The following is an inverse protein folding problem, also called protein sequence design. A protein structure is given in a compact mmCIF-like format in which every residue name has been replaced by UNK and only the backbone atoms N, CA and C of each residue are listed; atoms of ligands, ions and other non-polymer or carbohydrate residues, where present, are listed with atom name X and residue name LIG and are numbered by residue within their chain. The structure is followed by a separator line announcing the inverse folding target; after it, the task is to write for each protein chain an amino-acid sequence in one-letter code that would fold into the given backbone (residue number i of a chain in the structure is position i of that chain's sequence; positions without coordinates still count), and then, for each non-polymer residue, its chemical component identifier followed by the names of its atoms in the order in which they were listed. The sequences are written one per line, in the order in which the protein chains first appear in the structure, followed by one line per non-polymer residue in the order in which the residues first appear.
data_IF_054926684614
#
_entry.id   IF_054926684614
#
_cell.length_a   1.000
_cell.length_b   1.000
_cell.length_c   1.000
_cell.angle_alpha   90.00
_cell.angle_beta   90.00
_cell.angle_gamma   90.00
#
_symmetry.space_group_name_H-M   'P 1'
#
loop_
_entity.id
_entity.type
_entity.pdbx_description
1 polymer ?
#
# COMPACT_ATOMS: atom_id res chain seq x y z
N UNK A 1 -1.49 7.47 -2.09
CA UNK A 1 -0.23 7.42 -3.25
C UNK A 1 0.56 6.67 -2.74
N UNK A 2 1.61 7.44 -2.14
CA UNK A 2 2.69 7.32 -1.55
C UNK A 2 3.21 5.70 -0.96
N UNK A 3 1.81 5.18 -0.24
CA UNK A 3 2.08 3.89 0.24
C UNK A 3 2.00 2.85 -0.64
N UNK A 4 0.90 2.94 -1.89
CA UNK A 4 1.03 1.78 -2.56
C UNK A 4 2.39 1.96 -3.57
N UNK A 5 3.00 3.38 -4.20
CA UNK A 5 4.27 3.50 -4.44
C UNK A 5 5.65 3.10 -3.46
N UNK A 6 5.74 2.69 -2.54
CA UNK A 6 6.36 2.37 -1.59
C UNK A 6 6.18 0.80 -1.15
N UNK A 7 4.57 0.56 -1.45
CA UNK A 7 4.82 -1.00 -1.21
C UNK A 7 5.24 -1.93 -2.67
N UNK A 8 4.60 -1.30 -4.20
CA UNK A 8 5.16 -1.70 -5.41
C UNK A 8 6.98 -1.78 -5.35
N UNK A 9 7.29 -0.54 -4.85
CA UNK A 9 9.00 -0.64 -4.59
C UNK A 9 9.27 -2.12 -4.03
N UNK A 10 8.72 -2.38 -2.58
CA UNK A 10 9.09 -3.39 -1.31
C UNK A 10 9.13 -5.04 -2.40
N UNK A 11 7.67 -4.99 -3.32
CA UNK A 11 6.96 -6.28 -3.51
C UNK A 11 8.71 -6.18 -4.61
N UNK A 12 8.61 -5.50 -5.71
CA UNK A 12 9.59 -5.48 -6.70
C UNK A 12 11.21 -6.08 -6.25
N UNK A 13 11.58 -4.76 -4.97
CA UNK A 13 12.75 -5.84 -4.34
C UNK A 13 12.99 -7.14 -4.04
N UNK A 14 11.75 -7.44 -3.16
CA UNK A 14 11.98 -9.09 -2.95
C UNK A 14 12.07 -9.67 -3.83
N UNK A 15 11.24 -9.48 -5.27
CA UNK A 15 11.37 -10.34 -6.33
C UNK A 15 12.69 -10.41 -7.15
N UNK A 16 13.40 -9.33 -6.88
CA UNK A 16 15.01 -9.21 -7.07
C UNK A 16 16.03 -10.05 -6.45
N UNK A 17 15.44 -9.97 -5.21
CA UNK A 17 16.23 -11.36 -4.12
C UNK A 17 16.13 -12.82 -4.15
N UNK A 18 17.35 -13.59 -4.53
CA UNK A 18 17.11 -14.77 -4.17
C UNK A 18 17.08 -15.51 -2.77
N UNK A 19 17.30 -15.00 -2.11
CA UNK A 19 17.88 -15.63 -0.63
C UNK A 19 16.51 -15.25 0.58
N UNK A 20 15.83 -16.09 1.39
CA UNK A 20 14.69 -15.54 2.02
C UNK A 20 15.05 -14.08 3.40
N UNK A 21 16.35 -13.84 3.40
CA UNK A 21 16.78 -13.14 3.88
C UNK A 21 16.72 -12.06 3.38
N UNK A 22 16.96 -11.63 2.33
CA UNK A 22 17.20 -10.12 1.27
C UNK A 22 15.64 -10.07 0.99
N UNK A 23 14.75 -10.94 1.07
CA UNK A 23 12.99 -10.53 0.45
C UNK A 23 12.67 -10.20 1.89
N UNK A 24 13.07 -10.57 3.03
CA UNK A 24 12.62 -10.28 4.25
C UNK A 24 12.99 -8.76 4.35
N UNK A 25 14.00 -8.53 4.52
CA UNK A 25 14.90 -6.99 4.11
C UNK A 25 14.53 -6.01 3.45
N UNK A 26 13.97 -6.64 2.03
CA UNK A 26 13.30 -5.76 1.26
C UNK A 26 11.77 -5.57 1.37
N UNK A 27 10.79 -6.06 1.95
CA UNK A 27 9.78 -5.56 2.44
C UNK A 27 10.14 -5.63 3.84
N UNK A 28 10.98 -5.46 4.67
CA UNK A 28 10.26 -4.74 6.09
C UNK A 28 10.40 -3.46 5.91
N UNK A 29 12.22 -2.89 5.32
CA UNK A 29 12.14 -1.36 5.63
C UNK A 29 11.30 -0.70 4.68
N UNK A 30 10.31 -0.94 3.16
CA UNK A 30 10.04 0.05 3.14
C UNK A 30 7.95 0.13 3.83
N UNK A 31 8.03 -0.82 4.26
CA UNK A 31 6.71 -1.38 4.92
C UNK A 31 6.81 -0.41 6.16
N UNK A 32 7.98 -0.61 7.27
CA UNK A 32 8.26 0.25 8.18
C UNK A 32 8.33 1.64 7.91
N UNK A 33 8.81 2.37 6.60
CA UNK A 33 8.97 3.62 6.83
C UNK A 33 7.29 3.76 6.08
N UNK A 34 6.88 3.31 5.50
CA UNK A 34 5.45 3.49 5.08
C UNK A 34 3.90 3.76 6.24
N UNK A 35 4.36 2.99 6.88
CA UNK A 35 4.05 2.90 8.61
C UNK A 35 4.38 4.17 9.43
N UNK A 36 5.25 4.52 9.38
CA UNK A 36 5.75 5.50 10.27
C UNK A 36 5.56 6.58 9.99
N UNK A 37 5.39 7.03 8.46
CA UNK A 37 4.81 8.09 7.63
C UNK A 37 3.36 8.22 7.99
N UNK A 38 2.39 7.42 8.61
CA UNK A 38 1.54 7.46 8.56
C UNK A 38 0.45 7.16 7.17
N UNK A 39 1.53 6.82 6.05
CA UNK A 39 0.39 6.87 4.51
C UNK A 39 -0.57 5.60 4.88
N UNK A 40 -1.98 5.94 3.89
CA UNK A 40 -2.66 5.08 4.33
C UNK A 40 -2.69 3.95 3.44
N UNK A 41 -3.14 2.62 3.26
CA UNK A 41 -2.78 1.53 3.08
C UNK A 41 -4.64 0.60 2.78
N UNK A 42 -5.54 0.79 1.94
CA UNK A 42 -6.51 0.90 1.58
C UNK A 42 -6.84 -0.81 2.33
N UNK A 43 -6.42 -1.53 2.04
CA UNK A 43 -6.14 -3.06 2.82
C UNK A 43 -6.27 -2.90 4.28
N UNK A 44 -5.19 -2.18 4.85
CA UNK A 44 -4.71 -2.20 6.26
C UNK A 44 -6.19 -1.69 6.53
N UNK A 45 -6.18 -0.65 6.26
CA UNK A 45 -7.73 0.14 6.78
C UNK A 45 -8.60 -0.67 7.30
N UNK A 46 -8.70 -1.49 5.87
CA UNK A 46 -10.05 -2.24 6.01
C UNK A 46 -10.00 -3.39 7.78
N UNK A 47 -8.62 -3.35 8.13
CA UNK A 47 -8.49 -4.01 9.08
C UNK A 47 -9.05 -3.09 10.67
N UNK A 48 -7.86 -2.02 10.73
CA UNK A 48 -7.91 -1.14 11.85
C UNK A 48 -9.20 -0.27 11.91
N UNK A 49 -9.60 0.33 11.09
CA UNK A 49 -11.33 1.22 11.45
C UNK A 49 -11.87 0.17 11.92
N UNK A 50 -12.54 -0.60 10.83
CA UNK A 50 -13.68 -1.77 11.32
C UNK A 50 -13.23 -2.09 12.86
N UNK A 51 -12.26 -2.65 13.13
CA UNK A 51 -11.66 -3.03 14.44
C UNK A 51 -11.97 -2.25 16.08
N UNK A 52 -11.77 -1.20 15.64
CA UNK A 52 -11.83 0.15 16.07
C UNK A 52 -13.47 0.40 16.27
N UNK A 53 -14.03 0.20 15.22
CA UNK A 53 -15.08 0.49 15.52
C UNK A 53 -16.07 -0.40 16.60
N UNK A 54 -15.62 -1.72 16.12
CA UNK A 54 -16.48 -2.91 17.16
C UNK A 54 -15.53 -2.85 18.57
N UNK A 55 -14.21 -2.35 18.83
CA UNK A 55 -14.18 -2.24 19.98
C UNK A 55 -14.87 -1.47 20.50
N UNK A 56 -14.93 -0.36 20.08
CA UNK A 56 -15.92 1.42 20.41
C UNK A 56 -17.29 0.92 21.09
N UNK A 57 -17.95 -0.12 20.20
CA UNK A 57 -19.07 -0.34 20.78
C UNK A 57 -18.79 -1.36 22.11
N UNK A 58 -18.29 -2.45 21.52
CA UNK A 58 -18.18 -3.07 22.87
C UNK A 58 -18.10 -2.71 23.92
N UNK A 59 -16.81 -1.54 24.15
CA UNK A 59 -15.87 -1.05 25.38
C UNK A 59 -16.97 0.22 25.68
N UNK A 60 -18.09 0.38 25.04
CA UNK A 60 -18.72 1.55 25.33
C UNK A 60 -17.73 2.95 24.86
N UNK A 61 -16.81 3.23 24.36
CA UNK A 61 -16.01 4.43 24.06
C UNK A 61 -16.25 5.04 23.09
N UNK A 62 -16.45 6.27 23.46
CA UNK A 62 -17.04 7.68 22.50
C UNK A 62 -16.03 7.63 21.75
N UNK A 63 -16.21 6.83 20.60
CA UNK A 63 -15.50 7.62 18.84
C UNK A 63 -16.35 8.61 18.46
N UNK A 64 -15.60 10.20 17.92
CA UNK A 64 -15.81 10.97 17.63
C UNK A 64 -16.72 10.76 16.22
N UNK A 65 -15.91 10.56 15.24
CA UNK A 65 -16.41 10.79 14.16
C UNK A 65 -15.82 8.96 13.08
N UNK A 66 -15.49 8.20 13.91
CA UNK A 66 -15.46 6.32 13.63
C UNK A 66 -16.39 6.06 13.42
N UNK A 67 -17.27 6.22 12.45
CA UNK A 67 -18.07 5.36 11.76
C UNK A 67 -18.25 4.71 10.74
N UNK A 68 -19.25 3.84 10.32
CA UNK A 68 -18.91 2.87 9.08
C UNK A 68 -19.08 4.01 7.80
N UNK A 69 -19.73 5.05 8.03
CA UNK A 69 -20.08 6.02 6.61
C UNK A 69 -18.90 6.77 6.03
N UNK A 70 -18.29 7.77 7.34
CA UNK A 70 -16.73 8.21 7.15
C UNK A 70 -15.57 7.33 6.96
N UNK A 71 -16.23 5.72 7.67
CA UNK A 71 -15.07 4.68 6.86
C UNK A 71 -15.12 4.44 5.48
N UNK A 72 -16.02 4.17 4.89
CA UNK A 72 -16.35 3.96 3.43
C UNK A 72 -16.07 5.29 2.75
N UNK A 73 -16.85 6.25 2.80
CA UNK A 73 -16.94 7.50 2.10
C UNK A 73 -15.55 8.83 2.12
N UNK A 74 -14.98 8.35 3.37
CA UNK A 74 -14.02 9.77 3.65
C UNK A 74 -12.43 8.83 3.69
N UNK A 75 -12.12 8.01 4.00
CA UNK A 75 -11.06 6.85 4.12
C UNK A 75 -11.19 5.64 2.44
N UNK A 76 -12.03 5.00 2.53
CA UNK A 76 -11.73 3.64 2.37
C UNK A 76 -11.79 4.10 0.79
N UNK A 77 -12.63 4.66 -0.15
CA UNK A 77 -13.11 5.55 -1.62
C UNK A 77 -11.21 6.08 -1.82
N UNK A 78 -11.60 7.03 -0.97
CA UNK A 78 -9.98 7.96 -2.05
C UNK A 78 -8.51 7.42 -1.34
N UNK A 79 -8.67 6.66 -0.13
CA UNK A 79 -7.63 5.81 -0.11
C UNK A 79 -7.02 4.94 -1.15
N UNK A 80 -7.97 3.80 -1.54
CA UNK A 80 -8.66 2.94 -2.68
C UNK A 80 -7.99 3.48 -4.30
N UNK A 81 -8.79 4.72 -4.21
CA UNK A 81 -7.76 5.33 -5.70
C UNK A 81 -6.53 5.78 -5.71
N UNK A 82 -6.26 6.69 -4.73
CA UNK A 82 -5.10 7.00 -4.22
C UNK A 82 -3.66 5.63 -4.52
N UNK A 83 -4.22 4.23 -3.56
CA UNK A 83 -3.57 2.86 -3.91
C UNK A 83 -3.62 2.63 -5.17
N UNK A 84 -4.46 2.34 -5.94
CA UNK A 84 -4.69 2.16 -7.53
C UNK A 84 -3.47 2.90 -8.06
N UNK A 85 -3.84 4.44 -8.24
CA UNK A 85 -2.35 5.57 -8.70
C UNK A 85 -1.17 5.12 -8.48
N UNK A 86 -0.83 5.30 -6.90
CA UNK A 86 0.20 4.81 -6.67
C UNK A 86 1.04 3.52 -7.69
N UNK A 87 0.40 2.41 -7.86
CA UNK A 87 0.84 1.24 -8.19
C UNK A 87 0.90 1.49 -10.07
N UNK A 88 0.03 2.05 -10.23
CA UNK A 88 0.09 2.46 -11.93
C UNK A 88 1.33 3.43 -11.99
N UNK A 89 1.76 4.61 -10.97
CA UNK A 89 3.43 4.86 -11.52
C UNK A 89 4.61 4.43 -11.45
N UNK A 90 4.00 3.16 -10.61
CA UNK A 90 5.56 2.29 -11.00
C UNK A 90 5.16 1.90 -11.99
N UNK A 91 4.24 0.81 -12.29
CA UNK A 91 3.82 -0.23 -13.67
C UNK A 91 4.15 0.59 -14.92
N UNK A 92 4.03 1.86 -14.95
CA UNK A 92 4.37 2.64 -15.90
C UNK A 92 5.74 2.95 -16.17
N UNK A 93 6.01 3.44 -14.82
CA UNK A 93 7.41 3.31 -14.95
C UNK A 93 8.44 2.23 -15.72
N UNK A 94 8.21 1.20 -14.67
CA UNK A 94 8.82 -0.14 -15.67
C UNK A 94 8.35 -0.17 -16.46
N UNK A 95 7.24 -0.15 -16.91
CA UNK A 95 6.86 -0.39 -18.72
C UNK A 95 7.99 0.79 -19.47
N UNK A 96 8.09 1.97 -18.95
CA UNK A 96 8.74 2.93 -19.65
C UNK A 96 10.50 2.56 -19.81
N UNK A 97 10.54 1.76 -18.82
CA UNK A 97 12.19 1.97 -18.64
C UNK A 97 12.76 0.43 -19.62
N UNK A 98 11.64 -1.00 -19.93
CA UNK A 98 11.95 -1.52 -20.52
C UNK A 98 11.30 -1.85 -22.01
N UNK A 99 10.72 -0.59 -22.49
CA UNK A 99 10.46 -0.19 -24.09
C UNK A 99 11.13 -0.78 -25.07
N UNK A 100 12.54 -0.03 -24.88
CA UNK A 100 13.87 0.10 -25.38
C UNK A 100 14.87 -1.31 -25.21
N UNK A 101 14.55 -2.34 -24.11
CA UNK A 101 15.49 -3.10 -24.21
C UNK A 101 14.79 -4.37 -24.86
N UNK A 102 13.05 -4.21 -25.18
CA UNK A 102 12.31 -5.54 -25.52
C UNK A 102 13.02 -5.29 -27.13
N UNK A 103 12.78 -4.38 -28.17
CA UNK A 103 13.56 -4.00 -29.51
C UNK A 103 14.51 -4.22 -29.52
N UNK A 104 15.52 -4.47 -29.06
CA UNK A 104 16.89 -4.71 -29.09
C UNK A 104 17.01 -6.26 -28.94
N UNK A 105 16.55 -7.02 -28.04
CA UNK A 105 16.21 -8.24 -28.28
C UNK A 105 15.89 -9.25 -29.16
N UNK A 106 14.95 -8.54 -30.07
CA UNK A 106 14.23 -8.60 -31.18
C UNK A 106 15.25 -8.59 -32.59
N UNK A 107 16.04 -7.64 -32.38
CA UNK A 107 17.06 -7.43 -33.62
C UNK A 107 18.47 -8.68 -33.21
#
# INVERSE_FOLDING_TARGET
ILCNILVCIAVWMAYSSKTAGGKIAALFFPVMLFVLLGFEHSVANMYYIPTGIMCSNEYGITTGSLDWGSFFVSNLIPVTIGNIIGGAVIGFGYWFAYLNTSKKISK
#
